data_IF_439834704737
#
_entry.id   IF_439834704737
#
_cell.length_a   1.000
_cell.length_b   1.000
_cell.length_c   1.000
_cell.angle_alpha   90.00
_cell.angle_beta   90.00
_cell.angle_gamma   90.00
#
_symmetry.space_group_name_H-M   'P 1'
#
loop_
_entity.id
_entity.type
_entity.pdbx_description
1 polymer ?
#
# COMPACT_ATOMS: atom_id res chain seq x y z
N UNK A 1 -3.87 -18.73 -12.42
CA UNK A 1 -4.03 -17.47 -11.58
C UNK A 1 -4.25 -16.19 -12.29
N UNK A 2 -4.90 -15.64 -13.04
CA UNK A 2 -5.07 -14.63 -13.56
C UNK A 2 -5.63 -13.69 -12.44
N UNK A 3 -4.69 -12.82 -11.56
CA UNK A 3 -4.89 -11.73 -10.85
C UNK A 3 -5.21 -10.36 -11.72
N UNK A 4 -6.29 -9.66 -11.76
CA UNK A 4 -6.72 -8.50 -12.41
C UNK A 4 -6.54 -7.68 -11.61
N UNK A 5 -5.99 -6.10 -12.04
CA UNK A 5 -5.43 -4.93 -11.65
C UNK A 5 -6.20 -4.44 -11.59
N UNK A 6 -6.99 -3.51 -10.19
CA UNK A 6 -8.34 -2.68 -10.01
C UNK A 6 -7.63 -1.38 -9.74
N UNK A 7 -7.96 -0.19 -10.62
CA UNK A 7 -7.25 1.13 -9.58
C UNK A 7 -8.33 1.64 -8.75
N UNK A 8 -8.31 1.43 -7.21
CA UNK A 8 -8.96 2.06 -6.57
C UNK A 8 -8.39 3.16 -5.20
N UNK A 9 -8.57 3.89 -5.38
CA UNK A 9 -8.60 5.34 -4.79
C UNK A 9 -8.40 5.89 -3.41
N UNK A 10 -8.03 5.53 -1.66
CA UNK A 10 -8.20 5.83 -0.81
C UNK A 10 -8.87 7.51 -0.44
N UNK A 11 -9.64 7.80 -0.04
CA UNK A 11 -10.15 9.05 -0.03
C UNK A 11 -11.22 8.49 1.73
N UNK A 12 -10.62 9.14 2.40
CA UNK A 12 -11.00 9.34 3.79
C UNK A 12 -11.48 10.95 4.19
N UNK A 13 -12.89 10.52 4.15
CA UNK A 13 -14.04 11.63 4.68
C UNK A 13 -14.14 11.48 6.21
N UNK A 14 -13.12 11.64 6.86
CA UNK A 14 -13.90 11.81 8.12
C UNK A 14 -14.84 12.80 8.56
N UNK A 15 -16.42 12.78 9.14
CA UNK A 15 -16.66 13.88 9.95
C UNK A 15 -16.38 13.38 10.97
N UNK A 16 -15.73 14.10 11.74
CA UNK A 16 -14.97 14.31 13.48
C UNK A 16 -16.08 14.62 14.34
N UNK A 17 -16.92 13.71 14.84
CA UNK A 17 -17.56 14.38 16.31
C UNK A 17 -16.26 14.39 17.00
N UNK A 18 -15.85 15.78 17.36
CA UNK A 18 -15.28 16.15 18.56
C UNK A 18 -15.77 16.00 19.97
N UNK A 19 -14.84 15.25 20.95
CA UNK A 19 -14.93 15.57 22.51
C UNK A 19 -13.67 15.37 23.10
N UNK A 20 -12.62 15.93 22.84
CA UNK A 20 -11.50 16.47 24.10
C UNK A 20 -11.69 16.05 25.38
N UNK A 21 -11.27 15.72 26.25
CA UNK A 21 -11.04 16.13 27.73
C UNK A 21 -9.13 16.04 27.57
N UNK A 22 -8.88 16.81 27.83
CA UNK A 22 -7.48 17.21 28.20
C UNK A 22 -7.77 16.62 29.64
N UNK A 23 -6.82 15.68 29.99
CA UNK A 23 -5.65 15.52 31.81
C UNK A 23 -4.43 14.80 31.60
N UNK A 24 -3.33 15.52 32.03
CA UNK A 24 -2.19 15.11 32.64
C UNK A 24 -1.28 13.94 32.07
N UNK A 25 0.08 13.69 31.31
CA UNK A 25 1.23 13.55 32.39
C UNK A 25 1.80 11.97 31.55
N UNK A 26 2.45 12.52 30.45
CA UNK A 26 3.97 11.86 30.15
C UNK A 26 4.08 13.08 29.05
N UNK A 27 5.21 13.96 28.70
CA UNK A 27 5.43 14.08 27.28
C UNK A 27 6.09 13.26 26.81
N UNK A 28 5.68 12.05 25.97
CA UNK A 28 6.00 11.16 25.03
C UNK A 28 6.45 11.79 24.06
N UNK A 29 7.67 11.68 24.33
CA UNK A 29 8.97 12.07 23.03
C UNK A 29 8.55 10.78 21.90
N UNK A 30 7.84 10.80 20.84
CA UNK A 30 8.10 10.50 19.88
C UNK A 30 9.48 10.16 19.09
N UNK A 31 9.32 9.47 18.64
CA UNK A 31 10.64 8.35 18.57
C UNK A 31 10.39 7.81 17.06
N UNK A 32 10.86 9.08 15.75
CA UNK A 32 10.85 8.66 14.39
C UNK A 32 11.73 9.53 13.25
N UNK A 33 12.00 8.52 12.08
CA UNK A 33 12.67 9.40 11.24
C UNK A 33 11.74 8.98 10.09
N UNK A 34 11.89 10.45 8.76
CA UNK A 34 11.32 10.83 7.91
C UNK A 34 12.04 10.48 6.62
N UNK A 35 11.58 9.86 5.58
CA UNK A 35 11.77 9.43 3.94
C UNK A 35 11.10 10.47 3.12
N UNK A 36 11.36 11.09 2.15
CA UNK A 36 10.81 11.46 1.32
C UNK A 36 10.68 10.16 0.39
N UNK A 37 9.14 10.26 -0.53
CA UNK A 37 9.34 9.31 -1.59
C UNK A 37 9.12 10.16 -2.33
N UNK A 38 9.66 9.05 -3.56
CA UNK A 38 9.65 9.33 -5.40
C UNK A 38 8.63 8.22 -5.77
N UNK A 39 8.19 8.81 -6.91
CA UNK A 39 7.37 8.20 -7.86
C UNK A 39 5.71 8.60 -7.96
N UNK A 40 5.13 7.54 -8.54
CA UNK A 40 4.07 8.41 -9.22
C UNK A 40 3.03 7.20 -9.42
N UNK A 41 1.76 6.80 -9.04
CA UNK A 41 0.36 6.13 -9.36
C UNK A 41 0.48 5.47 -10.98
N UNK A 42 0.77 6.49 -11.86
CA UNK A 42 0.45 6.35 -13.53
C UNK A 42 0.97 7.57 -13.79
N UNK A 43 2.01 7.77 -15.09
CA UNK A 43 2.23 6.01 -15.63
C UNK A 43 3.27 5.40 -15.16
N UNK A 44 4.04 5.64 -13.98
CA UNK A 44 5.20 5.23 -13.17
C UNK A 44 4.61 3.64 -12.67
N UNK A 45 3.87 3.71 -11.88
CA UNK A 45 3.37 2.25 -11.41
C UNK A 45 4.64 2.13 -9.82
N UNK A 46 4.73 2.78 -9.83
CA UNK A 46 6.00 2.54 -7.84
C UNK A 46 5.94 3.60 -7.66
N UNK A 47 6.06 3.62 -5.77
CA UNK A 47 7.43 4.45 -5.29
C UNK A 47 8.38 3.93 -4.48
N UNK A 48 9.12 4.91 -4.74
CA UNK A 48 10.45 4.27 -4.07
C UNK A 48 11.01 5.33 -2.37
N UNK A 49 11.92 5.20 -2.24
CA UNK A 49 12.62 5.82 -0.85
C UNK A 49 14.22 5.80 -1.21
N UNK A 50 14.59 6.82 -1.06
CA UNK A 50 16.39 6.84 -1.35
C UNK A 50 17.07 6.94 0.14
N UNK A 51 17.67 5.64 0.56
CA UNK A 51 18.63 5.30 1.97
C UNK A 51 19.62 5.10 1.48
N UNK A 52 20.56 6.30 2.39
CA UNK A 52 22.21 6.15 2.88
C UNK A 52 22.19 4.72 3.42
N UNK A 53 22.94 3.73 2.95
CA UNK A 53 22.93 2.65 3.70
C UNK A 53 24.90 2.43 3.92
N UNK A 54 25.56 2.14 5.31
CA UNK A 54 26.81 1.47 5.57
C UNK A 54 27.58 2.98 5.26
N UNK A 55 28.64 3.45 5.88
CA UNK A 55 29.22 3.80 6.50
C UNK A 55 30.10 5.15 5.63
N UNK A 56 30.07 4.78 4.13
CA UNK A 56 30.23 5.71 3.10
C UNK A 56 29.59 6.30 2.45
N UNK A 57 27.77 6.66 3.37
CA UNK A 57 26.93 7.63 2.76
C UNK A 57 26.07 7.16 1.75
N UNK A 58 26.60 5.46 1.07
CA UNK A 58 25.92 5.42 -0.24
C UNK A 58 24.45 5.90 -0.33
N UNK A 59 23.80 5.88 -0.90
CA UNK A 59 22.71 6.28 -1.44
C UNK A 59 22.07 5.22 -2.29
N UNK A 60 21.32 4.33 -2.02
CA UNK A 60 20.46 3.47 -3.17
C UNK A 60 18.82 3.79 -2.94
N UNK A 61 18.00 3.35 -4.10
CA UNK A 61 16.93 3.93 -4.64
C UNK A 61 15.98 2.44 -3.86
N UNK A 62 15.32 2.27 -3.46
CA UNK A 62 14.88 0.92 -3.09
C UNK A 62 13.06 1.13 -3.00
N UNK A 63 12.54 0.08 -3.82
CA UNK A 63 10.75 -0.33 -3.81
C UNK A 63 10.97 -0.23 -1.97
N UNK A 64 9.44 0.35 -2.17
CA UNK A 64 8.80 0.36 -0.07
C UNK A 64 7.99 -0.56 -0.52
N UNK A 65 8.36 -2.14 0.51
CA UNK A 65 7.37 -3.28 0.63
C UNK A 65 7.12 -3.54 1.73
N UNK A 66 6.05 -3.62 2.48
CA UNK A 66 5.42 -4.20 3.34
C UNK A 66 5.19 -5.57 3.30
N UNK A 67 4.99 -5.99 2.03
CA UNK A 67 5.17 -8.03 1.78
C UNK A 67 6.62 -8.33 2.35
N UNK A 68 7.64 -7.73 2.37
CA UNK A 68 8.51 -8.57 2.53
C UNK A 68 8.83 -7.75 3.81
N UNK A 69 9.86 -9.26 4.40
CA UNK A 69 10.86 -9.40 5.66
C UNK A 69 12.12 -8.74 6.03
N UNK A 70 12.70 -8.48 5.07
CA UNK A 70 14.19 -8.17 4.76
C UNK A 70 14.39 -6.89 3.56
N UNK A 71 15.07 -5.87 4.36
CA UNK A 71 15.60 -5.52 2.96
C UNK A 71 17.17 -5.80 2.61
N UNK A 72 16.95 -5.89 1.56
CA UNK A 72 18.35 -6.11 -0.04
C UNK A 72 18.31 -5.39 -0.96
N UNK A 73 19.80 -5.28 -0.97
CA UNK A 73 20.22 -4.36 -2.39
C UNK A 73 20.85 -5.64 -3.52
N UNK A 74 20.51 -4.93 -4.40
CA UNK A 74 20.92 -5.51 -5.51
C UNK A 74 22.83 -4.89 -5.71
N UNK A 75 23.58 -5.67 -5.80
CA UNK A 75 24.82 -5.03 -5.87
C UNK A 75 25.20 -5.78 -7.38
N UNK A 76 25.49 -4.23 -8.20
CA UNK A 76 25.58 -4.28 -9.24
C UNK A 76 27.02 -4.94 -9.88
N UNK A 77 27.45 -5.45 -8.87
CA UNK A 77 28.99 -5.97 -8.40
C UNK A 77 28.98 -7.38 -8.26
N UNK A 78 27.89 -8.13 -8.26
CA UNK A 78 28.04 -9.63 -7.98
C UNK A 78 28.36 -10.30 -9.11
N UNK A 79 29.69 -10.82 -9.02
CA UNK A 79 30.48 -11.72 -8.49
C UNK A 79 30.03 -11.71 -7.22
N UNK A 80 29.51 -11.61 -6.36
CA UNK A 80 29.68 -11.21 -4.89
C UNK A 80 29.59 -12.04 -3.63
N UNK A 81 29.82 -13.16 -4.09
CA UNK A 81 30.58 -14.35 -3.40
C UNK A 81 31.77 -13.60 -3.04
N UNK A 82 31.84 -12.73 -2.04
CA UNK A 82 33.45 -12.77 -1.88
C UNK A 82 33.44 -14.08 -1.37
N UNK A 83 34.45 -14.56 -2.25
CA UNK A 83 35.35 -15.51 -1.70
C UNK A 83 36.29 -15.66 -0.61
N UNK A 84 35.84 -15.46 0.66
CA UNK A 84 36.80 -15.57 2.26
C UNK A 84 36.55 -17.15 2.11
N UNK A 85 37.29 -17.84 1.87
CA UNK A 85 37.59 -19.05 2.19
C UNK A 85 37.40 -19.76 3.93
N UNK A 86 36.34 -19.91 4.65
CA UNK A 86 36.22 -20.13 5.71
C UNK A 86 34.73 -19.75 6.47
N UNK A 87 34.07 -18.86 6.31
CA UNK A 87 33.07 -18.49 6.63
C UNK A 87 31.45 -18.97 6.55
N UNK A 88 31.11 -19.09 7.60
CA UNK A 88 29.86 -20.00 7.03
C UNK A 88 28.31 -18.79 6.85
N UNK A 89 28.34 -18.33 5.52
CA UNK A 89 27.06 -17.53 5.77
C UNK A 89 25.90 -18.23 5.81
N UNK A 90 24.62 -17.13 5.88
CA UNK A 90 23.25 -17.40 5.69
C UNK A 90 22.86 -16.58 4.51
N UNK A 91 22.50 -17.52 3.79
CA UNK A 91 21.42 -17.38 2.74
C UNK A 91 19.94 -16.99 2.75
N UNK A 92 19.36 -15.88 1.94
CA UNK A 92 17.83 -15.59 2.09
C UNK A 92 17.56 -15.68 1.06
N UNK A 93 16.31 -16.39 0.75
CA UNK A 93 15.77 -16.71 -0.87
C UNK A 93 14.94 -15.94 -1.06
N UNK A 94 15.36 -14.72 -2.04
CA UNK A 94 14.89 -14.03 -3.24
C UNK A 94 13.38 -14.54 -3.53
N UNK A 95 12.29 -14.26 -3.58
CA UNK A 95 10.83 -15.27 -4.12
C UNK A 95 11.11 -14.50 -5.34
N UNK A 96 11.17 -15.09 -6.94
CA UNK A 96 10.93 -14.93 -7.75
C UNK A 96 9.62 -14.67 -8.70
N UNK A 97 8.58 -13.49 -7.57
CA UNK A 97 7.97 -12.89 -7.65
C UNK A 97 7.72 -11.26 -7.59
N UNK A 98 8.87 -10.48 -7.47
CA UNK A 98 9.18 -9.90 -7.07
C UNK A 98 9.13 -8.98 -8.76
N UNK A 99 8.79 -8.30 -8.91
CA UNK A 99 8.96 -7.88 -10.38
C UNK A 99 10.11 -6.55 -10.13
N UNK A 100 10.81 -6.84 -10.07
CA UNK A 100 11.79 -5.55 -9.36
C UNK A 100 12.52 -4.86 -10.61
N UNK A 101 11.72 -3.63 -10.44
CA UNK A 101 11.73 -2.38 -11.03
C UNK A 101 12.97 -2.12 -11.73
N UNK A 102 13.55 -1.96 -13.02
CA UNK A 102 14.77 -1.69 -13.73
C UNK A 102 15.61 -1.09 -12.46
N UNK A 103 15.19 0.15 -12.65
CA UNK A 103 15.66 1.49 -12.00
C UNK A 103 16.24 1.23 -9.96
N UNK A 104 15.37 0.40 -9.42
CA UNK A 104 15.92 0.04 -7.99
C UNK A 104 17.03 -0.35 -7.96
N UNK A 105 17.32 -0.26 -6.84
CA UNK A 105 18.86 -1.06 -6.21
C UNK A 105 18.21 -1.99 -5.03
N UNK A 106 17.73 -2.30 -5.32
CA UNK A 106 16.81 -3.61 -4.15
C UNK A 106 15.31 -3.01 -3.47
N UNK A 107 15.01 -3.42 -2.51
CA UNK A 107 13.68 -3.26 -1.90
C UNK A 107 14.02 -3.03 -0.41
N UNK A 108 13.27 -1.82 -0.03
CA UNK A 108 12.70 -1.74 1.78
C UNK A 108 12.05 -2.42 2.14
N UNK A 109 12.32 -3.80 2.79
CA UNK A 109 10.88 -4.26 3.89
C UNK A 109 11.14 -3.59 4.77
N UNK A 110 9.70 -3.90 4.57
CA UNK A 110 9.08 -3.40 5.83
C UNK A 110 7.55 -4.08 6.94
N UNK A 111 8.09 -5.67 6.40
CA UNK A 111 7.32 -6.64 7.08
C UNK A 111 7.47 -6.67 8.37
N UNK A 112 6.76 -7.45 8.80
CA UNK A 112 6.82 -8.20 10.41
C UNK A 112 7.46 -8.62 10.94
N UNK A 113 8.34 -9.63 9.80
CA UNK A 113 9.67 -10.06 10.51
C UNK A 113 10.47 -9.43 11.40
N UNK A 114 11.47 -10.52 12.23
CA UNK A 114 12.42 -9.96 13.67
C UNK A 114 13.48 -9.23 13.27
N UNK A 115 14.03 -9.80 11.20
CA UNK A 115 15.80 -9.20 10.65
C UNK A 115 14.77 -8.10 9.99
N UNK A 116 13.68 -7.27 10.26
CA UNK A 116 13.33 -6.01 9.35
C UNK A 116 13.80 -4.64 9.56
N UNK A 117 14.03 -4.01 8.89
CA UNK A 117 14.88 -2.61 9.28
C UNK A 117 14.65 -1.97 10.94
N UNK A 118 13.05 -1.82 10.75
CA UNK A 118 11.99 -1.60 11.71
C UNK A 118 12.64 -2.27 13.43
N UNK A 119 12.82 -3.63 13.18
CA UNK A 119 13.44 -4.00 14.52
C UNK A 119 15.20 -3.83 14.61
N UNK A 120 15.90 -3.59 13.45
CA UNK A 120 17.26 -3.07 13.39
C UNK A 120 17.39 -1.58 14.10
N UNK A 121 16.35 -0.77 13.63
CA UNK A 121 16.30 0.65 14.13
C UNK A 121 16.06 0.69 15.92
N UNK A 122 14.72 -0.06 16.21
CA UNK A 122 14.69 -0.44 17.57
C UNK A 122 15.54 -0.80 18.56
N UNK A 123 16.50 -2.08 18.35
CA UNK A 123 17.23 -2.33 18.99
C UNK A 123 18.91 -1.31 19.08
N UNK A 124 18.81 -0.25 18.20
CA UNK A 124 19.66 0.60 17.85
C UNK A 124 19.05 1.76 18.78
N UNK A 125 17.71 2.21 19.35
CA UNK A 125 17.35 3.09 20.00
C UNK A 125 16.88 4.31 19.43
N UNK A 126 17.21 4.24 17.31
CA UNK A 126 16.60 5.11 16.89
C UNK A 126 14.87 5.48 17.02
N UNK A 127 14.41 4.16 17.00
CA UNK A 127 12.71 4.01 17.52
C UNK A 127 12.25 3.64 18.49
N UNK A 128 11.46 4.15 18.93
CA UNK A 128 10.83 3.17 20.11
C UNK A 128 9.76 2.29 19.79
N UNK A 129 8.98 2.28 18.76
CA UNK A 129 8.00 1.31 18.61
C UNK A 129 8.23 0.97 16.72
N UNK A 130 8.00 -0.13 16.64
CA UNK A 130 7.98 -0.49 15.25
C UNK A 130 7.14 -0.15 14.67
N UNK A 131 6.85 0.94 14.43
CA UNK A 131 5.03 1.73 13.20
C UNK A 131 6.24 2.12 12.23
N UNK A 132 5.16 2.08 11.34
CA UNK A 132 5.29 1.90 9.78
C UNK A 132 4.01 2.73 9.35
N UNK A 133 4.31 4.34 8.95
CA UNK A 133 3.30 4.83 8.19
C UNK A 133 3.72 5.39 6.94
N UNK A 134 3.19 5.19 6.09
CA UNK A 134 3.07 6.36 4.72
C UNK A 134 2.33 6.98 4.00
N UNK A 135 2.78 8.00 3.62
CA UNK A 135 1.69 8.82 2.84
C UNK A 135 2.07 9.18 1.37
N UNK A 136 1.33 8.58 0.78
CA UNK A 136 1.74 8.42 -1.32
C UNK A 136 0.59 9.42 -1.59
N UNK A 137 1.36 9.90 -2.41
CA UNK A 137 0.67 10.75 -3.10
C UNK A 137 -0.05 10.73 -4.53
N UNK A 138 -1.09 11.10 -4.68
CA UNK A 138 -1.45 10.33 -6.43
C UNK A 138 -0.53 11.10 -7.52
N UNK A 139 -0.41 12.15 -7.42
CA UNK A 139 0.28 13.16 -8.55
C UNK A 139 2.17 13.39 -7.87
N UNK A 140 2.21 11.72 -7.44
CA UNK A 140 3.65 11.85 -6.98
C UNK A 140 4.37 12.30 -5.82
N UNK A 141 4.93 11.12 -5.60
CA UNK A 141 5.60 11.60 -4.25
C UNK A 141 5.14 11.14 -3.44
N UNK A 142 5.48 11.49 -1.80
CA UNK A 142 4.86 11.39 -0.72
C UNK A 142 6.44 10.70 0.71
N UNK A 143 5.65 10.72 1.90
CA UNK A 143 6.59 10.60 2.46
C UNK A 143 6.16 9.12 3.43
N UNK A 144 7.47 8.52 3.81
CA UNK A 144 7.87 7.34 4.86
C UNK A 144 8.10 7.78 5.86
N UNK A 145 7.64 7.19 7.19
CA UNK A 145 7.88 7.50 8.14
C UNK A 145 8.13 6.23 9.34
N UNK A 146 8.96 5.96 9.59
CA UNK A 146 9.51 5.18 10.39
C UNK A 146 9.51 4.92 12.18
N UNK A 147 8.81 4.44 12.90
CA UNK A 147 8.75 4.88 14.17
C UNK A 147 7.44 5.49 14.80
N UNK A 148 7.34 6.17 16.05
CA UNK A 148 5.72 6.44 16.16
C UNK A 148 5.64 7.85 15.69
N UNK A 149 4.75 8.43 15.32
CA UNK A 149 4.43 9.61 14.97
C UNK A 149 2.88 10.05 14.98
N UNK A 150 2.54 11.52 15.75
CA UNK A 150 0.71 11.94 15.34
C UNK A 150 0.57 12.15 14.05
N UNK A 151 -0.34 11.47 13.91
CA UNK A 151 -1.22 11.28 12.60
C UNK A 151 -2.43 12.24 12.41
N UNK A 152 -2.41 12.48 13.90
CA UNK A 152 -3.87 13.80 14.07
C UNK A 152 -5.08 12.12 14.57
N UNK A 153 -6.16 13.21 13.79
CA UNK A 153 -7.40 11.71 13.97
C UNK A 153 -7.67 10.88 12.89
N UNK A 154 -7.40 9.64 13.71
CA UNK A 154 -7.10 8.83 12.72
C UNK A 154 -8.31 7.48 13.34
N UNK A 155 -8.70 6.25 12.30
CA UNK A 155 -9.54 5.47 12.51
C UNK A 155 -8.72 4.10 12.82
N UNK A 156 -8.62 3.27 13.57
CA UNK A 156 -8.12 2.10 14.70
C UNK A 156 -8.77 0.90 13.51
N UNK A 157 -7.84 -0.12 13.12
CA UNK A 157 -8.51 -1.22 13.22
C UNK A 157 -7.46 -2.57 13.84
N UNK A 158 -7.57 -3.93 14.09
CA UNK A 158 -6.35 -4.39 14.71
C UNK A 158 -5.93 -5.59 13.31
N UNK A 159 -4.67 -5.34 13.45
CA UNK A 159 -3.93 -5.80 12.43
C UNK A 159 -4.32 -7.69 12.67
N UNK A 160 -4.11 -8.42 11.86
CA UNK A 160 -4.48 -10.09 12.56
C UNK A 160 -2.98 -10.10 12.37
N UNK A 161 -3.13 -11.05 13.97
CA UNK A 161 -1.94 -11.13 14.25
C UNK A 161 -1.45 -12.87 14.19
N UNK A 162 -2.14 -13.45 13.14
CA UNK A 162 -2.23 -14.70 12.58
C UNK A 162 -1.37 -14.86 11.45
N UNK A 163 -1.52 -13.77 10.63
CA UNK A 163 -1.23 -13.96 9.23
C UNK A 163 0.17 -13.32 9.35
N UNK A 164 0.85 -13.66 8.06
CA UNK A 164 2.29 -13.65 8.00
C UNK A 164 1.96 -11.67 7.24
N UNK A 165 1.52 -11.28 6.37
CA UNK A 165 1.71 -10.09 5.98
C UNK A 165 0.65 -8.80 7.21
N UNK A 166 0.38 -8.06 6.43
CA UNK A 166 -0.49 -6.91 6.91
C UNK A 166 -1.30 -7.09 6.42
N UNK A 167 -2.77 -7.91 7.12
CA UNK A 167 -3.70 -8.46 6.94
C UNK A 167 -4.91 -7.79 8.10
N UNK A 168 -5.96 -7.47 7.86
CA UNK A 168 -7.48 -6.39 8.19
C UNK A 168 -8.44 -7.94 8.39
N UNK A 169 -7.97 -9.42 8.06
CA UNK A 169 -8.71 -10.30 8.17
C UNK A 169 -10.03 -10.47 6.77
N UNK A 170 -10.88 -11.23 7.20
CA UNK A 170 -11.80 -10.63 5.95
C UNK A 170 -12.60 -9.72 5.47
N UNK A 171 -12.86 -9.64 4.73
CA UNK A 171 -14.16 -8.64 3.88
C UNK A 171 -14.50 -8.88 3.21
N UNK A 172 -15.76 -8.45 2.80
CA UNK A 172 -16.79 -8.38 1.46
C UNK A 172 -16.59 -6.68 0.86
N UNK A 173 -16.85 -6.83 -0.42
CA UNK A 173 -16.78 -5.61 -1.52
C UNK A 173 -18.16 -5.35 -1.66
N UNK A 174 -18.27 -4.11 -1.26
CA UNK A 174 -19.55 -2.98 -1.16
C UNK A 174 -18.99 -2.17 -2.44
N UNK A 175 -20.63 -1.96 -3.56
CA UNK A 175 -20.08 -0.92 -4.34
C UNK A 175 -21.38 0.16 -3.41
N UNK A 176 -21.17 1.16 -3.21
CA UNK A 176 -22.28 2.03 -2.66
C UNK A 176 -22.99 1.00 -1.40
N UNK A 177 -24.07 0.55 -1.57
CA UNK A 177 -24.73 -0.49 -0.58
C UNK A 177 -25.22 -1.54 -1.38
N UNK A 178 -24.96 -2.08 -2.34
CA UNK A 178 -24.82 -2.96 -3.09
C UNK A 178 -23.30 -4.36 -2.66
N UNK A 179 -23.74 -5.25 -2.54
CA UNK A 179 -22.40 -6.62 -2.77
C UNK A 179 -22.11 -6.84 -3.28
N UNK A 180 -21.03 -7.57 -3.83
CA UNK A 180 -20.84 -8.82 -4.89
C UNK A 180 -21.48 -10.45 -4.32
N UNK A 181 -21.49 -10.78 -4.90
CA UNK A 181 -21.72 -12.63 -4.35
C UNK A 181 -20.41 -12.88 -4.12
N UNK A 182 -19.15 -12.78 -4.30
CA UNK A 182 -17.95 -13.05 -3.52
C UNK A 182 -18.18 -12.46 -2.33
N UNK A 183 -18.01 -13.20 -1.11
CA UNK A 183 -17.49 -13.13 0.56
C UNK A 183 -16.66 -13.62 1.19
N UNK A 184 -15.68 -12.36 2.14
CA UNK A 184 -15.18 -13.30 2.57
C UNK A 184 -13.81 -13.34 2.23
N UNK A 185 -13.51 -12.49 1.47
CA UNK A 185 -12.15 -11.87 1.03
C UNK A 185 -11.08 -11.70 2.28
N UNK A 186 -9.79 -12.74 2.06
CA UNK A 186 -8.82 -12.10 2.74
C UNK A 186 -7.87 -10.99 2.42
N UNK A 187 -8.38 -9.65 2.96
CA UNK A 187 -6.87 -8.64 2.76
C UNK A 187 -6.00 -8.57 3.36
N UNK A 188 -5.14 -8.26 2.41
CA UNK A 188 -3.99 -7.86 2.60
C UNK A 188 -3.24 -5.98 2.10
N UNK A 189 -2.52 -5.23 3.13
CA UNK A 189 -2.08 -4.01 2.94
C UNK A 189 -0.64 -4.52 2.43
N UNK A 190 -0.08 -4.05 1.29
CA UNK A 190 0.79 -4.06 0.65
C UNK A 190 1.40 -2.91 0.14
N UNK A 191 2.20 -2.16 0.45
CA UNK A 191 2.85 -1.11 -0.18
C UNK A 191 3.96 -1.53 -1.20
N UNK A 192 4.43 -2.63 -1.73
CA UNK A 192 5.03 -3.39 -2.39
C UNK A 192 4.33 -3.01 -4.12
N UNK A 193 3.07 -2.74 -4.21
CA UNK A 193 2.25 -3.26 -5.03
C UNK A 193 1.43 -1.64 -5.81
N UNK A 194 0.97 -0.64 -6.98
CA UNK A 194 0.74 0.00 -6.54
C UNK A 194 -0.78 0.19 -6.78
N UNK A 195 -1.32 -0.62 -7.68
CA UNK A 195 -2.76 -1.19 -7.75
C UNK A 195 -3.23 -2.21 -6.80
N UNK A 196 -4.88 -1.98 -6.57
CA UNK A 196 -5.36 -3.18 -5.57
C UNK A 196 -5.82 -4.31 -6.44
N UNK A 197 -5.23 -5.49 -6.36
CA UNK A 197 -5.64 -6.63 -6.95
C UNK A 197 -6.37 -7.53 -6.29
N UNK A 198 -7.34 -7.93 -7.23
CA UNK A 198 -8.51 -9.39 -6.67
C UNK A 198 -8.04 -10.40 -7.58
N UNK A 199 -8.47 -11.23 -6.73
CA UNK A 199 -8.58 -12.66 -7.45
C UNK A 199 -9.58 -12.72 -8.33
N UNK A 200 -9.49 -13.32 -9.23
CA UNK A 200 -9.98 -13.32 -10.61
C UNK A 200 -11.89 -13.43 -10.49
N UNK A 201 -12.34 -13.91 -9.40
CA UNK A 201 -13.96 -14.28 -9.99
C UNK A 201 -14.37 -12.96 -9.05
N UNK A 202 -13.32 -12.24 -8.09
CA UNK A 202 -13.72 -10.67 -7.28
C UNK A 202 -13.68 -9.90 -8.18
N UNK A 203 -12.61 -9.73 -8.84
CA UNK A 203 -12.46 -8.77 -9.85
C UNK A 203 -13.34 -8.80 -11.11
N UNK A 204 -13.94 -9.48 -11.31
CA UNK A 204 -15.11 -10.14 -12.57
C UNK A 204 -16.83 -9.62 -11.75
N UNK A 205 -16.74 -10.36 -10.42
CA UNK A 205 -18.23 -10.00 -10.01
C UNK A 205 -18.21 -8.28 -9.38
N UNK A 206 -17.17 -7.91 -9.04
CA UNK A 206 -17.39 -6.12 -8.54
C UNK A 206 -17.22 -5.49 -10.45
N UNK A 207 -16.42 -5.78 -11.48
CA UNK A 207 -16.59 -4.87 -12.49
C UNK A 207 -18.21 -4.97 -13.41
N UNK A 208 -18.57 -6.20 -12.95
CA UNK A 208 -20.29 -7.18 -13.53
C UNK A 208 -20.65 -5.50 -13.07
N UNK A 209 -21.03 -5.51 -11.78
CA UNK A 209 -21.69 -4.59 -10.58
C UNK A 209 -21.29 -3.10 -11.04
N UNK A 210 -20.10 -2.49 -11.16
CA UNK A 210 -19.68 -1.36 -11.39
C UNK A 210 -20.38 -0.91 -12.70
N UNK A 211 -20.23 -1.60 -14.02
CA UNK A 211 -21.13 -1.48 -15.40
C UNK A 211 -22.60 -1.50 -15.26
N UNK A 212 -23.12 -2.41 -14.10
CA UNK A 212 -24.62 -2.83 -14.08
C UNK A 212 -25.31 -1.16 -13.57
N UNK A 213 -24.24 -0.45 -12.34
CA UNK A 213 -24.45 0.66 -12.00
C UNK A 213 -24.14 1.60 -11.82
N UNK A 214 -22.98 1.86 -13.05
CA UNK A 214 -22.22 3.23 -13.74
C UNK A 214 -23.70 4.25 -13.93
N UNK A 215 -23.63 5.17 -14.09
CA UNK A 215 -24.59 6.19 -14.19
C UNK A 215 -24.34 7.02 -15.63
N UNK A 216 -24.76 7.92 -16.39
CA UNK A 216 -24.88 8.06 -17.77
C UNK A 216 -24.09 7.13 -18.69
N UNK A 217 -23.93 7.87 -19.73
CA UNK A 217 -23.51 6.98 -20.82
C UNK A 217 -21.95 7.05 -21.35
N UNK A 218 -21.36 6.16 -20.29
CA UNK A 218 -19.84 5.97 -20.20
C UNK A 218 -19.62 4.85 -21.27
N UNK A 219 -18.72 5.11 -22.06
CA UNK A 219 -18.26 3.91 -22.78
C UNK A 219 -16.96 3.12 -22.96
N UNK A 220 -16.77 2.18 -22.61
CA UNK A 220 -15.16 1.51 -22.11
C UNK A 220 -14.38 1.94 -23.67
N UNK A 221 -13.20 2.71 -23.00
CA UNK A 221 -11.98 2.83 -23.69
C UNK A 221 -11.04 1.90 -23.79
N UNK A 222 -10.47 2.17 -24.93
CA UNK A 222 -9.02 0.91 -24.96
C UNK A 222 -7.94 1.63 -25.85
N UNK A 223 -7.73 3.66 -24.89
CA UNK A 223 -6.93 3.63 -25.67
C UNK A 223 -5.11 3.50 -24.72
N UNK A 224 -5.85 3.35 -23.19
CA UNK A 224 -4.66 2.61 -22.35
C UNK A 224 -3.90 1.84 -22.35
N UNK A 225 -2.22 1.14 -22.07
CA UNK A 225 -1.39 0.51 -22.49
C UNK A 225 -1.22 -0.60 -21.28
N UNK A 226 -0.92 -0.38 -20.24
CA UNK A 226 -1.09 -0.06 -18.87
C UNK A 226 -2.49 -0.47 -18.01
N UNK A 227 -3.57 0.15 -18.06
CA UNK A 227 -4.72 -0.32 -17.38
C UNK A 227 -5.64 -1.15 -18.30
N UNK A 228 -6.22 -2.34 -17.38
CA UNK A 228 -7.08 -3.12 -18.73
C UNK A 228 -8.50 -2.39 -18.72
N UNK A 229 -9.09 -2.00 -18.14
CA UNK A 229 -10.40 -1.26 -18.41
C UNK A 229 -10.30 0.33 -18.11
N UNK A 230 -10.83 1.08 -19.32
CA UNK A 230 -10.75 2.56 -19.11
C UNK A 230 -12.35 2.84 -19.19
N UNK A 231 -12.70 3.80 -19.00
CA UNK A 231 -14.04 4.65 -19.52
C UNK A 231 -13.92 5.90 -19.87
N UNK A 232 -14.73 6.05 -20.84
CA UNK A 232 -14.89 7.98 -21.30
C UNK A 232 -16.50 8.09 -21.74
N UNK A 233 -16.80 9.66 -21.20
CA UNK A 233 -18.21 10.05 -21.65
C UNK A 233 -17.86 10.59 -22.96
N UNK A 234 -19.02 9.91 -23.72
CA UNK A 234 -19.44 10.55 -24.83
C UNK A 234 -18.95 11.76 -25.80
N UNK A 235 -19.39 12.66 -24.53
CA UNK A 235 -19.52 14.25 -24.37
C UNK A 235 -17.53 14.73 -24.28
N UNK A 236 -16.31 14.27 -24.17
CA UNK A 236 -15.00 14.27 -24.11
C UNK A 236 -15.16 13.68 -22.67
N UNK A 237 -13.35 14.09 -22.64
CA UNK A 237 -12.79 13.89 -21.13
C UNK A 237 -13.57 14.49 -19.70
N UNK A 238 -13.77 13.15 -18.84
CA UNK A 238 -14.23 13.65 -17.40
C UNK A 238 -12.83 14.75 -16.96
N UNK A 239 -12.74 15.78 -17.03
CA UNK A 239 -11.72 16.68 -16.42
C UNK A 239 -11.41 16.85 -14.72
N UNK A 240 -12.15 16.38 -13.87
CA UNK A 240 -12.31 16.81 -12.46
C UNK A 240 -12.63 15.09 -12.15
N UNK A 241 -11.73 14.58 -10.59
CA UNK A 241 -12.43 13.88 -9.88
C UNK A 241 -13.69 13.87 -9.67
N UNK A 242 -14.09 14.91 -8.97
CA UNK A 242 -15.37 15.75 -8.42
C UNK A 242 -16.37 14.89 -9.40
N UNK A 243 -16.63 15.34 -10.50
CA UNK A 243 -17.35 14.79 -11.97
C UNK A 243 -17.25 13.11 -12.05
N UNK A 244 -16.21 12.07 -11.72
CA UNK A 244 -16.02 11.32 -11.52
C UNK A 244 -17.54 10.27 -10.87
N UNK A 245 -17.65 11.18 -9.53
CA UNK A 245 -18.56 10.45 -8.77
C UNK A 245 -19.83 10.64 -8.85
N UNK A 246 -19.96 11.27 -10.03
CA UNK A 246 -21.32 11.65 -10.48
C UNK A 246 -21.79 10.04 -11.54
N UNK A 247 -20.57 9.39 -11.89
CA UNK A 247 -20.49 8.49 -12.92
C UNK A 247 -20.79 6.99 -12.00
N UNK A 248 -19.92 7.15 -10.80
CA UNK A 248 -19.84 6.07 -10.10
C UNK A 248 -19.86 5.85 -8.96
N UNK A 249 -20.41 4.67 -8.10
CA UNK A 249 -20.65 4.49 -6.83
C UNK A 249 -19.03 4.50 -6.28
N UNK A 250 -19.41 4.74 -4.85
CA UNK A 250 -17.67 4.36 -3.88
C UNK A 250 -17.88 2.73 -3.45
N UNK A 251 -16.53 2.15 -3.62
CA UNK A 251 -15.89 1.14 -3.25
C UNK A 251 -15.44 1.13 -2.09
N UNK A 252 -15.89 0.12 -1.28
CA UNK A 252 -15.86 -0.07 0.02
C UNK A 252 -15.51 -1.68 0.27
N UNK A 253 -14.73 -1.87 1.87
CA UNK A 253 -14.56 -3.29 2.23
C UNK A 253 -15.30 -3.42 3.61
N UNK A 254 -16.34 -4.27 3.67
CA UNK A 254 -16.79 -4.51 4.80
C UNK A 254 -16.36 -5.92 5.47
N UNK A 255 -15.75 -5.67 7.06
CA UNK A 255 -15.33 -6.58 7.42
C UNK A 255 -16.11 -7.12 8.16
N UNK A 256 -15.78 -8.93 8.18
CA UNK A 256 -17.00 -9.46 8.37
C UNK A 256 -17.01 -9.54 9.84
N UNK A 257 -15.79 -9.05 10.95
CA UNK A 257 -15.46 -9.43 12.52
C UNK A 257 -15.85 -8.07 13.27
N UNK A 258 -15.91 -6.90 12.57
CA UNK A 258 -16.27 -5.65 13.49
C UNK A 258 -17.33 -4.66 13.39
N UNK A 259 -17.49 -3.95 14.76
CA UNK A 259 -18.61 -2.82 14.58
C UNK A 259 -18.36 -1.68 13.92
N UNK A 260 -17.75 -1.56 13.45
CA UNK A 260 -17.14 -0.40 12.46
C UNK A 260 -16.53 -0.64 11.44
N UNK A 261 -18.02 -1.64 10.52
CA UNK A 261 -17.55 -2.48 9.45
C UNK A 261 -16.71 -2.10 8.01
N UNK A 262 -16.85 -0.40 7.56
CA UNK A 262 -16.54 -0.26 6.41
C UNK A 262 -15.01 0.00 6.09
N UNK A 263 -14.13 0.13 5.51
CA UNK A 263 -13.11 0.80 4.81
C UNK A 263 -13.58 1.13 3.31
N UNK A 264 -13.88 2.51 3.33
CA UNK A 264 -13.98 3.60 1.72
C UNK A 264 -12.68 3.07 1.01
N UNK A 265 -12.46 1.98 0.02
CA UNK A 265 -11.42 1.86 -0.92
C UNK A 265 -11.56 3.13 -1.86
N UNK A 266 -12.73 3.59 -2.24
CA UNK A 266 -12.56 5.12 -3.30
C UNK A 266 -13.92 5.51 -3.45
N UNK A 267 -13.93 6.97 -3.89
CA UNK A 267 -15.06 7.21 -4.87
C UNK A 267 -14.43 6.88 -6.23
N UNK A 268 -14.59 5.66 -7.22
CA UNK A 268 -14.23 5.40 -8.18
C UNK A 268 -14.36 6.55 -9.22
#
# INVERSE_FOLDING_TARGET
MYVKALVLYLLTWITSAYQQNPDEGTSATWSSTYFPIEGDVYPLGYYVVTIDIGSSEKSYILDVDTGSDVTWIQNSSIYGLVSSYNEKRCGVSIRDGQTINSFTDGVLGLGKGKSGILNQLRNKGVINRNVVGHCLYRRGGGYLILGEFDFGPISWKQISSNEERYSLGKANILLGNETTDIKNLSIIFDSGSTYTYLESRAYEALFDLVNKTINGSLIVADDDKILSICWKDVVGPIQTFANVTNYFLPVALNFTDDANPNLILSSV
#
